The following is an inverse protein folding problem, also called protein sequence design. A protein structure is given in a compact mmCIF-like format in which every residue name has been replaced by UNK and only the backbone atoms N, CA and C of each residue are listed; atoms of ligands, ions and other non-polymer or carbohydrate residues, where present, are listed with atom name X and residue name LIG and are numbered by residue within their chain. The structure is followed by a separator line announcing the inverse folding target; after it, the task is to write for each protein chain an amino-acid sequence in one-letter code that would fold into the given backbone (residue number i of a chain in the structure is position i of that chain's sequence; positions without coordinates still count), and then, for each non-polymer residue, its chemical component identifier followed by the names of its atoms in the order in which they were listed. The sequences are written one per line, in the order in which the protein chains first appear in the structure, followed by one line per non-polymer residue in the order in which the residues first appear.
data_IF_428217505856
#
_entry.id   IF_428217505856
#
_cell.length_a   1.000
_cell.length_b   1.000
_cell.length_c   1.000
_cell.angle_alpha   90.00
_cell.angle_beta   90.00
_cell.angle_gamma   90.00
#
_symmetry.space_group_name_H-M   'P 1'
#
loop_
_entity.id
_entity.type
_entity.pdbx_description
1 polymer ?
#
# COMPACT_ATOMS: atom_id res chain seq x y z
N UNK A 1 -17.22 15.70 -5.17
CA UNK A 1 -16.32 16.24 -6.17
C UNK A 1 -15.11 16.89 -5.39
N UNK A 2 -14.47 16.46 -4.83
CA UNK A 2 -13.01 17.02 -4.04
C UNK A 2 -12.08 16.11 -4.56
N UNK A 3 -11.37 16.35 -5.86
CA UNK A 3 -10.48 15.93 -5.93
C UNK A 3 -9.06 16.42 -5.84
N UNK A 4 -8.80 16.24 -4.63
CA UNK A 4 -7.68 17.09 -3.76
C UNK A 4 -7.26 15.34 -4.31
N UNK A 5 -6.02 14.71 -5.02
CA UNK A 5 -5.03 13.99 -5.72
C UNK A 5 -4.48 14.33 -4.51
N UNK A 6 -3.62 13.17 -3.78
CA UNK A 6 -2.55 13.55 -2.86
C UNK A 6 -1.53 13.68 -3.72
N UNK A 7 -0.84 14.34 -3.81
CA UNK A 7 0.62 14.76 -4.34
C UNK A 7 1.43 14.19 -4.16
N UNK A 8 1.93 13.10 -4.24
CA UNK A 8 2.76 11.99 -4.32
C UNK A 8 4.16 12.44 -4.16
N UNK A 9 4.52 13.51 -4.43
CA UNK A 9 6.18 13.78 -3.99
C UNK A 9 6.41 15.14 -3.03
N UNK A 10 5.47 15.35 -2.34
CA UNK A 10 5.22 15.81 -0.92
C UNK A 10 5.46 14.96 0.03
N UNK A 11 7.07 14.49 0.98
CA UNK A 11 6.91 14.40 2.01
C UNK A 11 5.44 14.48 2.73
N UNK A 12 4.79 13.62 3.32
CA UNK A 12 3.86 13.74 4.14
C UNK A 12 4.84 14.85 5.80
N UNK A 13 4.66 15.94 5.62
CA UNK A 13 4.75 17.23 6.65
C UNK A 13 4.48 16.39 7.90
N UNK A 14 4.94 16.31 8.78
CA UNK A 14 4.94 16.01 10.20
C UNK A 14 4.80 17.31 10.78
N UNK A 15 3.51 17.27 11.03
CA UNK A 15 2.78 18.45 12.04
C UNK A 15 3.36 18.02 13.94
N UNK A 16 5.03 18.32 13.97
CA UNK A 16 5.11 18.06 15.30
C UNK A 16 3.79 19.58 15.45
N UNK A 17 3.23 18.43 16.92
CA UNK A 17 2.66 19.86 17.29
C UNK A 17 3.49 20.14 18.41
N UNK A 18 3.71 21.50 18.73
CA UNK A 18 4.38 22.21 19.71
C UNK A 18 4.57 21.83 21.13
N UNK A 19 2.93 21.30 21.23
CA UNK A 19 2.44 21.32 22.86
C UNK A 19 3.69 20.17 23.55
N UNK A 20 3.71 19.25 23.02
CA UNK A 20 4.76 18.03 24.13
C UNK A 20 6.34 19.20 24.04
N UNK A 21 6.60 19.66 23.30
CA UNK A 21 8.31 20.09 23.69
C UNK A 21 7.81 21.51 24.42
N UNK A 22 6.85 22.32 24.38
CA UNK A 22 6.59 23.75 25.08
C UNK A 22 6.03 23.40 26.46
N UNK A 23 5.37 22.33 26.40
CA UNK A 23 5.03 21.89 28.07
C UNK A 23 6.35 21.02 28.69
N UNK A 24 7.28 20.44 28.13
CA UNK A 24 8.30 19.87 28.76
C UNK A 24 9.28 21.62 29.25
N UNK A 25 9.36 22.87 28.10
CA UNK A 25 10.14 23.57 27.87
C UNK A 25 9.91 24.74 29.33
N UNK A 26 8.62 24.58 29.47
CA UNK A 26 7.49 25.42 30.74
C UNK A 26 8.22 24.33 32.20
N UNK A 27 7.72 23.42 32.23
CA UNK A 27 8.17 22.28 33.16
C UNK A 27 9.26 22.24 33.80
N UNK A 28 10.42 22.52 32.43
CA UNK A 28 12.06 22.70 33.02
C UNK A 28 12.04 23.94 33.76
N UNK A 29 11.75 25.18 33.43
CA UNK A 29 12.05 26.06 33.70
C UNK A 29 11.05 26.41 34.96
N UNK A 30 9.83 25.86 35.17
CA UNK A 30 9.45 25.84 36.66
C UNK A 30 9.96 24.91 37.61
N UNK A 31 10.70 24.08 37.21
CA UNK A 31 11.72 23.77 38.08
C UNK A 31 13.30 24.09 38.86
N UNK A 32 13.50 24.83 37.62
CA UNK A 32 14.34 25.77 37.78
C UNK A 32 14.34 26.98 38.63
N UNK A 33 13.17 27.63 38.76
CA UNK A 33 12.40 28.89 39.61
C UNK A 33 12.19 27.72 40.89
N UNK A 34 11.76 27.12 40.98
CA UNK A 34 11.35 26.51 42.03
C UNK A 34 12.40 25.99 42.89
N UNK A 35 13.78 25.54 42.36
CA UNK A 35 15.12 25.64 43.29
C UNK A 35 15.42 26.88 43.71
N UNK A 36 15.61 27.81 42.67
CA UNK A 36 16.39 29.37 43.17
C UNK A 36 15.18 30.25 44.48
N UNK A 37 14.11 30.00 44.38
CA UNK A 37 13.34 29.58 45.67
C UNK A 37 13.38 28.93 46.93
N UNK A 38 13.49 27.59 46.70
CA UNK A 38 14.22 27.12 47.58
C UNK A 38 15.44 27.60 48.40
N UNK A 39 16.55 27.84 47.55
CA UNK A 39 18.09 28.64 47.84
C UNK A 39 17.83 29.93 48.67
N UNK A 40 16.59 30.72 47.84
CA UNK A 40 16.64 32.01 49.53
C UNK A 40 15.97 32.00 50.07
N UNK A 41 15.18 31.08 50.36
CA UNK A 41 14.00 30.64 51.43
C UNK A 41 15.16 30.13 52.57
N UNK A 42 16.20 29.05 52.10
CA UNK A 42 16.73 28.51 53.04
C UNK A 42 17.99 29.46 54.23
N UNK A 43 17.95 30.76 52.62
CA UNK A 43 18.60 31.69 53.76
C UNK A 43 17.96 32.69 54.72
N UNK A 44 16.73 32.64 54.62
CA UNK A 44 15.72 33.56 55.19
C UNK A 44 15.24 33.10 56.96
N UNK A 45 15.12 32.29 57.23
CA UNK A 45 14.94 31.95 58.45
C UNK A 45 15.78 31.99 60.05
N UNK A 46 14.96 32.88 60.85
CA UNK A 46 15.33 33.41 61.92
C UNK A 46 14.90 32.56 63.13
N UNK A 47 13.92 31.83 63.40
CA UNK A 47 13.49 31.36 64.57
C UNK A 47 13.68 30.22 64.41
N UNK A 48 14.58 29.53 65.75
CA UNK A 48 14.65 28.03 65.88
C UNK A 48 13.99 27.28 65.92
N UNK A 49 12.76 27.17 66.28
CA UNK A 49 11.84 26.30 66.50
C UNK A 49 11.39 25.79 64.88
N UNK A 50 11.11 27.04 64.51
CA UNK A 50 9.92 27.07 62.75
C UNK A 50 11.20 26.53 62.05
N UNK A 51 12.88 26.31 62.32
CA UNK A 51 13.56 26.47 61.36
C UNK A 51 13.59 24.46 61.04
N UNK A 52 13.58 24.19 61.78
CA UNK A 52 13.68 22.12 62.26
C UNK A 52 12.32 21.46 60.79
N UNK A 53 10.84 22.57 60.54
CA UNK A 53 10.18 22.27 59.98
C UNK A 53 10.09 22.74 58.67
N UNK A 54 10.52 24.03 58.69
CA UNK A 54 10.98 24.81 57.37
C UNK A 54 12.45 23.71 56.42
N UNK A 55 13.64 23.65 57.53
CA UNK A 55 14.42 22.29 56.59
C UNK A 55 13.99 21.16 55.80
N UNK A 56 12.78 20.54 56.65
CA UNK A 56 12.17 19.53 55.97
C UNK A 56 11.33 20.13 54.93
N UNK A 57 10.34 20.83 54.95
CA UNK A 57 9.71 21.77 53.93
C UNK A 57 11.16 21.22 52.45
N UNK A 58 12.15 22.40 52.75
CA UNK A 58 12.92 22.75 51.98
C UNK A 58 13.59 21.31 50.89
N UNK A 59 14.10 20.66 52.21
CA UNK A 59 14.59 19.14 51.89
C UNK A 59 13.57 18.06 50.84
N UNK A 60 12.26 18.20 51.42
CA UNK A 60 11.37 17.44 50.14
C UNK A 60 11.02 18.64 48.65
N UNK A 61 10.92 19.56 48.99
CA UNK A 61 11.01 20.57 47.75
C UNK A 61 12.27 20.17 46.98
N UNK A 62 13.70 19.87 46.87
CA UNK A 62 14.78 19.51 47.04
C UNK A 62 14.63 18.11 46.08
N UNK A 63 14.08 17.45 47.00
CA UNK A 63 13.71 15.97 46.55
C UNK A 63 12.73 15.95 45.75
N UNK A 64 11.78 16.21 45.49
CA UNK A 64 10.49 16.31 44.41
C UNK A 64 11.08 17.08 43.35
N UNK A 65 11.66 18.10 43.67
CA UNK A 65 13.07 19.06 41.77
C UNK A 65 13.20 17.97 41.25
N UNK A 66 14.43 16.79 42.02
CA UNK A 66 15.28 16.25 41.26
C UNK A 66 14.24 15.10 40.77
N UNK A 67 13.61 14.63 41.43
CA UNK A 67 12.87 13.60 41.03
C UNK A 67 11.54 14.18 39.74
N UNK A 68 11.56 14.89 40.12
CA UNK A 68 10.99 15.91 38.02
C UNK A 68 11.61 16.00 37.01
N UNK A 69 13.17 16.16 37.99
CA UNK A 69 13.80 16.58 36.51
C UNK A 69 14.16 15.17 35.57
N UNK A 70 14.72 14.07 36.40
CA UNK A 70 14.92 12.52 36.44
C UNK A 70 13.52 11.99 35.22
N UNK A 71 12.64 12.74 35.86
CA UNK A 71 11.21 12.16 35.03
C UNK A 71 11.43 12.88 33.80
N UNK A 72 11.60 14.20 33.73
CA UNK A 72 11.88 14.75 32.09
C UNK A 72 12.42 14.85 31.44
N UNK A 73 14.04 14.66 31.93
CA UNK A 73 14.93 13.36 30.96
C UNK A 73 14.61 12.67 30.43
N UNK A 74 14.15 11.60 31.28
CA UNK A 74 13.20 10.57 31.21
C UNK A 74 12.54 10.08 29.77
N UNK A 75 11.56 11.05 30.40
CA UNK A 75 10.59 11.24 29.26
C UNK A 75 10.89 12.06 27.60
N UNK A 76 12.14 12.64 27.73
CA UNK A 76 12.33 13.40 26.38
C UNK A 76 13.37 12.25 25.74
N UNK A 77 14.11 11.76 26.67
CA UNK A 77 14.70 10.40 25.83
C UNK A 77 13.53 9.76 25.00
N UNK A 78 12.61 8.91 25.80
CA UNK A 78 11.59 8.12 25.14
C UNK A 78 10.67 8.76 23.94
N UNK A 79 10.31 9.90 23.98
CA UNK A 79 10.03 10.93 22.98
C UNK A 79 10.63 11.24 21.94
N UNK A 80 12.18 11.44 21.93
CA UNK A 80 12.92 11.69 21.05
C UNK A 80 12.83 10.05 20.62
N UNK A 81 13.20 9.16 20.67
CA UNK A 81 13.04 8.01 20.41
C UNK A 81 12.33 7.67 19.66
N UNK A 82 10.66 7.59 20.24
CA UNK A 82 10.04 7.52 19.66
C UNK A 82 9.51 8.09 18.43
N UNK A 83 10.13 9.76 18.30
CA UNK A 83 9.82 10.15 17.13
C UNK A 83 10.90 9.71 15.81
N UNK A 84 11.86 9.48 16.16
CA UNK A 84 13.07 8.63 15.54
C UNK A 84 12.84 7.70 14.77
N UNK A 85 11.75 6.64 15.73
CA UNK A 85 11.20 5.09 15.66
C UNK A 85 10.03 5.58 14.16
N UNK A 86 8.99 6.19 14.60
CA UNK A 86 8.11 7.08 13.83
C UNK A 86 8.18 6.96 12.30
N UNK A 87 9.51 8.17 12.35
CA UNK A 87 10.14 8.73 10.95
C UNK A 87 11.33 7.44 10.19
N UNK A 88 11.40 6.68 11.01
CA UNK A 88 11.93 5.49 10.15
C UNK A 88 11.21 5.10 9.75
N UNK A 89 9.91 4.23 10.14
CA UNK A 89 8.41 3.41 9.68
C UNK A 89 8.16 4.02 8.89
N UNK A 90 7.93 5.19 8.80
CA UNK A 90 7.25 6.39 7.81
C UNK A 90 7.90 6.03 6.39
N UNK A 91 9.67 5.93 7.01
CA UNK A 91 10.45 6.16 5.42
C UNK A 91 10.05 4.63 4.60
N UNK A 92 10.42 3.66 5.55
CA UNK A 92 10.35 2.09 5.32
C UNK A 92 8.82 1.89 4.64
N UNK A 93 7.39 2.57 5.13
CA UNK A 93 6.38 2.55 5.19
C UNK A 93 6.26 3.34 3.38
N UNK A 94 6.43 4.21 2.79
CA UNK A 94 7.06 4.78 1.74
C UNK A 94 7.96 4.34 0.63
N UNK A 95 9.10 3.30 1.30
CA UNK A 95 8.99 2.49 0.02
C UNK A 95 8.87 1.51 -0.41
N UNK A 96 7.48 0.95 0.71
CA UNK A 96 7.04 -0.43 0.78
C UNK A 96 5.78 0.40 -0.47
N UNK A 97 5.14 1.26 -0.08
CA UNK A 97 4.36 2.00 -1.30
C UNK A 97 4.55 1.98 -2.36
N UNK A 98 5.85 2.67 -2.59
CA UNK A 98 6.29 2.82 -3.97
C UNK A 98 6.54 1.27 -4.59
N UNK A 99 7.36 0.42 -4.25
CA UNK A 99 7.74 -0.46 -4.72
C UNK A 99 5.77 -1.52 -4.91
N UNK A 100 5.12 -1.71 -4.18
CA UNK A 100 4.31 -1.86 -4.30
C UNK A 100 3.09 -1.58 -5.65
N UNK A 101 3.37 0.24 -6.36
CA UNK A 101 3.02 0.62 -7.43
C UNK A 101 3.52 -0.23 -8.08
N UNK A 102 4.82 -0.12 -8.49
CA UNK A 102 5.94 -0.56 -9.44
C UNK A 102 5.14 -1.50 -9.78
N UNK A 103 4.95 -2.92 -8.90
CA UNK A 103 4.57 -4.14 -9.37
C UNK A 103 2.94 -4.20 -9.27
N UNK A 104 2.03 -3.52 -8.66
CA UNK A 104 1.12 -3.14 -9.40
C UNK A 104 0.81 -2.77 -10.57
N UNK A 105 1.55 -1.99 -10.71
CA UNK A 105 1.59 -1.36 -12.43
C UNK A 105 1.76 -2.45 -13.71
N UNK A 106 3.41 -3.34 -12.92
CA UNK A 106 3.45 -4.16 -14.30
C UNK A 106 2.47 -5.89 -14.09
N UNK A 107 1.56 -5.69 -12.92
CA UNK A 107 1.07 -6.71 -13.03
C UNK A 107 -0.54 -6.07 -14.14
N UNK A 108 -0.70 -4.95 -14.01
CA UNK A 108 -1.60 -4.36 -14.63
C UNK A 108 -1.38 -4.40 -16.30
N UNK A 109 -0.18 -3.89 -16.87
CA UNK A 109 0.45 -3.74 -17.92
C UNK A 109 0.66 -5.28 -18.54
N UNK A 110 0.82 -6.19 -17.48
CA UNK A 110 0.91 -7.61 -18.64
C UNK A 110 -0.61 -7.88 -18.24
N UNK A 111 -1.49 -7.93 -17.51
CA UNK A 111 -2.57 -8.08 -17.85
C UNK A 111 -3.50 -7.77 -18.79
N UNK A 112 -3.28 -6.62 -19.09
CA UNK A 112 -3.32 -5.66 -20.30
C UNK A 112 -2.86 -6.55 -21.64
N UNK A 113 -1.81 -7.03 -21.76
CA UNK A 113 -1.27 -7.71 -22.71
C UNK A 113 -1.80 -8.35 -22.83
N UNK A 114 -2.04 -9.44 -22.23
CA UNK A 114 -2.71 -10.51 -22.12
C UNK A 114 -3.94 -10.85 -22.62
N UNK A 115 -4.57 -9.70 -22.26
CA UNK A 115 -5.47 -9.91 -22.84
C UNK A 115 -6.44 -9.29 -23.97
N UNK A 116 -5.13 -8.41 -24.57
CA UNK A 116 -5.54 -8.05 -26.07
C UNK A 116 -4.50 -9.48 -26.88
N UNK A 117 -3.62 -10.23 -26.62
CA UNK A 117 -3.51 -10.90 -27.03
C UNK A 117 -4.48 -12.33 -26.86
N UNK A 118 -5.20 -12.47 -25.94
CA UNK A 118 -6.43 -13.21 -26.15
C UNK A 118 -7.26 -12.55 -26.94
N UNK A 119 -7.50 -11.32 -26.81
CA UNK A 119 -8.59 -11.01 -27.67
C UNK A 119 -8.20 -11.32 -29.71
N UNK A 120 -7.05 -11.09 -29.45
CA UNK A 120 -6.28 -11.61 -31.08
C UNK A 120 -6.67 -12.55 -31.74
N UNK A 121 -6.16 -13.90 -30.56
CA UNK A 121 -6.23 -15.12 -30.80
C UNK A 121 -7.46 -15.37 -30.83
N UNK A 122 -8.43 -14.85 -29.98
CA UNK A 122 -10.50 -15.01 -30.51
C UNK A 122 -10.50 -14.70 -31.86
N UNK A 123 -9.64 -13.61 -32.28
CA UNK A 123 -10.31 -12.79 -33.42
C UNK A 123 -9.97 -13.66 -34.73
N UNK A 124 -8.84 -14.45 -35.05
CA UNK A 124 -8.27 -15.36 -35.50
C UNK A 124 -9.04 -16.60 -35.80
N UNK A 125 -9.15 -17.60 -34.75
CA UNK A 125 -10.09 -18.47 -34.43
C UNK A 125 -11.99 -17.93 -35.35
N UNK A 126 -12.09 -16.97 -34.60
CA UNK A 126 -13.34 -16.93 -35.63
C UNK A 126 -13.29 -16.75 -36.95
N UNK A 127 -11.97 -15.73 -38.00
CA UNK A 127 -11.55 -16.29 -39.05
C UNK A 127 -11.24 -17.43 -39.52
N UNK A 128 -10.71 -18.08 -38.98
CA UNK A 128 -10.66 -19.79 -39.25
C UNK A 128 -11.73 -20.57 -39.35
N UNK A 129 -12.35 -20.32 -38.28
CA UNK A 129 -13.74 -21.36 -38.04
C UNK A 129 -15.05 -20.39 -39.11
N UNK A 130 -14.58 -19.39 -39.54
CA UNK A 130 -15.09 -18.77 -40.89
C UNK A 130 -15.14 -19.63 -42.27
N UNK A 131 -13.77 -19.56 -42.29
CA UNK A 131 -12.93 -20.05 -43.67
C UNK A 131 -13.51 -21.41 -43.74
N UNK A 132 -13.33 -22.18 -42.45
CA UNK A 132 -13.67 -23.85 -42.37
C UNK A 132 -14.80 -24.37 -43.01
N UNK A 133 -15.97 -23.21 -42.46
CA UNK A 133 -17.31 -22.94 -42.53
C UNK A 133 -17.83 -22.81 -43.85
N UNK A 134 -16.97 -22.07 -44.42
CA UNK A 134 -17.32 -21.54 -46.08
C UNK A 134 -16.73 -22.90 -47.32
N UNK A 135 -15.49 -23.48 -46.65
CA UNK A 135 -14.87 -24.76 -47.12
C UNK A 135 -16.02 -25.70 -47.10
N UNK A 136 -16.56 -26.51 -45.88
CA UNK A 136 -17.72 -26.92 -46.18
C UNK A 136 -19.03 -27.15 -46.43
N UNK A 137 -19.35 -25.87 -46.83
CA UNK A 137 -20.58 -25.24 -47.23
C UNK A 137 -20.06 -25.48 -49.19
N UNK A 138 -19.25 -24.86 -49.26
CA UNK A 138 -18.62 -25.50 -50.85
C UNK A 138 -18.47 -26.86 -51.23
N UNK A 139 -18.51 -27.87 -49.99
CA UNK A 139 -18.41 -29.19 -50.10
C UNK A 139 -20.04 -30.09 -50.30
N UNK A 140 -20.66 -29.66 -49.80
CA UNK A 140 -21.94 -29.87 -49.58
C UNK A 140 -22.85 -29.55 -50.51
N UNK A 141 -22.42 -28.22 -51.68
CA UNK A 141 -22.78 -27.91 -52.71
C UNK A 141 -22.73 -29.03 -53.80
N UNK A 142 -23.76 -29.59 -54.42
CA UNK A 142 -23.09 -30.52 -55.64
C UNK A 142 -22.43 -30.42 -57.16
N UNK A 143 -22.31 -28.50 -56.97
CA UNK A 143 -21.53 -28.33 -58.36
C UNK A 143 -20.55 -28.05 -57.98
N UNK A 144 -19.36 -28.87 -58.97
CA UNK A 144 -18.34 -28.55 -59.61
C UNK A 144 -17.09 -29.95 -59.68
N UNK A 145 -16.00 -29.85 -59.83
CA UNK A 145 -14.97 -31.08 -60.05
C UNK A 145 -14.69 -31.31 -58.91
N UNK A 146 -15.07 -30.80 -57.71
CA UNK A 146 -14.87 -30.78 -56.71
C UNK A 146 -16.01 -31.76 -55.70
N UNK A 147 -17.01 -31.39 -56.33
CA UNK A 147 -18.20 -32.35 -55.62
C UNK A 147 -18.32 -33.52 -56.49
N UNK A 148 -17.02 -34.36 -57.16
CA UNK A 148 -17.05 -34.96 -58.20
C UNK A 148 -15.61 -35.69 -57.24
N UNK A 149 -15.13 -35.29 -57.06
CA UNK A 149 -13.83 -36.09 -56.51
C UNK A 149 -13.11 -35.96 -54.88
N UNK A 150 -14.19 -35.40 -54.35
CA UNK A 150 -14.18 -35.75 -52.52
C UNK A 150 -15.80 -36.37 -52.33
N UNK A 151 -15.49 -37.62 -52.79
CA UNK A 151 -16.36 -38.73 -51.38
C UNK A 151 -15.76 -39.38 -50.29
N UNK A 152 -15.29 -38.45 -49.84
CA UNK A 152 -14.39 -39.25 -48.54
C UNK A 152 -15.15 -38.25 -47.32
N UNK A 153 -16.40 -38.76 -47.16
CA UNK A 153 -17.49 -38.60 -46.52
C UNK A 153 -16.46 -38.47 -45.09
N UNK A 154 -15.62 -38.58 -44.83
CA UNK A 154 -14.79 -38.98 -43.42
C UNK A 154 -14.06 -37.68 -42.88
N UNK A 155 -13.40 -36.81 -44.15
CA UNK A 155 -12.74 -35.54 -44.14
C UNK A 155 -13.72 -34.34 -44.54
N UNK A 156 -14.97 -34.97 -45.03
CA UNK A 156 -16.58 -33.80 -44.48
C UNK A 156 -16.66 -33.68 -42.79
N UNK A 157 -16.89 -35.07 -42.21
CA UNK A 157 -17.11 -35.06 -41.09
C UNK A 157 -16.45 -34.42 -40.01
N UNK A 158 -14.67 -35.04 -40.32
CA UNK A 158 -13.80 -34.29 -39.52
C UNK A 158 -13.79 -32.95 -39.76
N UNK A 159 -14.01 -32.34 -40.80
CA UNK A 159 -14.08 -30.68 -41.36
C UNK A 159 -15.14 -30.46 -40.42
N UNK A 160 -16.87 -30.60 -40.31
CA UNK A 160 -17.52 -29.99 -39.61
C UNK A 160 -17.15 -29.74 -38.30
N UNK A 161 -16.58 -31.47 -38.10
CA UNK A 161 -16.38 -31.55 -36.47
C UNK A 161 -15.57 -30.41 -35.87
N UNK A 162 -14.46 -30.24 -36.85
CA UNK A 162 -13.16 -29.49 -36.56
C UNK A 162 -13.84 -27.95 -36.15
N UNK A 163 -14.74 -27.57 -36.96
CA UNK A 163 -15.34 -25.82 -37.36
C UNK A 163 -16.52 -26.00 -35.98
N UNK A 164 -17.22 -27.08 -35.54
CA UNK A 164 -17.79 -26.79 -34.02
C UNK A 164 -17.19 -27.12 -32.51
N UNK A 165 -16.06 -27.88 -32.86
CA UNK A 165 -15.11 -27.56 -31.55
C UNK A 165 -14.36 -26.52 -31.52
N UNK A 166 -13.96 -25.87 -32.51
CA UNK A 166 -13.75 -24.30 -33.01
C UNK A 166 -14.54 -23.15 -32.15
N UNK A 167 -15.83 -23.62 -33.11
CA UNK A 167 -16.97 -22.11 -32.61
C UNK A 167 -17.23 -22.32 -31.02
N UNK A 168 -17.38 -23.65 -30.26
CA UNK A 168 -17.27 -24.23 -29.03
C UNK A 168 -16.48 -23.10 -28.52
N UNK A 169 -15.02 -23.12 -28.45
CA UNK A 169 -13.75 -22.90 -28.09
C UNK A 169 -13.77 -21.55 -28.30
N UNK A 170 -14.06 -20.94 -28.78
CA UNK A 170 -14.21 -19.33 -29.46
C UNK A 170 -15.69 -19.12 -28.34
N UNK A 171 -16.44 -19.48 -28.29
CA UNK A 171 -17.93 -19.18 -27.31
C UNK A 171 -17.23 -19.45 -25.66
N UNK A 172 -16.55 -20.46 -25.56
CA UNK A 172 -15.80 -20.59 -24.37
C UNK A 172 -15.43 -18.93 -23.91
N UNK A 173 -14.05 -19.22 -25.01
CA UNK A 173 -13.11 -17.91 -24.29
C UNK A 173 -13.66 -16.79 -24.58
N UNK A 174 -14.92 -16.15 -25.12
CA UNK A 174 -15.91 -14.95 -24.94
C UNK A 174 -16.20 -15.19 -23.81
N UNK A 175 -16.68 -16.57 -23.21
CA UNK A 175 -17.97 -16.25 -22.08
C UNK A 175 -17.16 -16.60 -20.85
N UNK A 176 -15.71 -17.07 -21.18
CA UNK A 176 -14.61 -17.35 -20.02
C UNK A 176 -13.39 -16.66 -19.66
N UNK A 177 -13.30 -15.69 -20.19
CA UNK A 177 -11.87 -14.78 -21.01
C UNK A 177 -11.16 -14.78 -19.34
N UNK A 178 -11.18 -15.10 -17.97
CA UNK A 178 -10.48 -15.50 -17.16
C UNK A 178 -10.19 -16.93 -17.07
N UNK A 179 -10.41 -17.81 -17.78
CA UNK A 179 -10.00 -19.05 -17.61
C UNK A 179 -8.67 -19.25 -18.70
N UNK A 180 -8.52 -17.88 -19.21
CA UNK A 180 -7.51 -18.28 -20.46
C UNK A 180 -5.87 -17.10 -20.40
N UNK A 181 -6.42 -16.09 -19.46
CA UNK A 181 -5.61 -15.54 -18.98
C UNK A 181 -5.02 -15.91 -17.90
N UNK A 182 -3.90 -16.31 -17.87
CA UNK A 182 -2.54 -16.00 -16.55
C UNK A 182 -2.27 -14.79 -16.05
N UNK A 183 -2.18 -14.55 -15.12
CA UNK A 183 -1.96 -13.40 -14.07
C UNK A 183 -0.55 -13.89 -13.08
N UNK A 184 0.41 -13.68 -13.96
CA UNK A 184 1.34 -13.28 -12.91
C UNK A 184 1.88 -12.79 -11.93
N UNK A 185 1.52 -12.74 -10.51
CA UNK A 185 2.02 -11.55 -9.52
C UNK A 185 3.03 -11.72 -9.22
N UNK A 186 3.88 -10.54 -9.01
CA UNK A 186 5.04 -10.18 -8.77
C UNK A 186 5.45 -9.74 -7.32
#
# INVERSE_FOLDING_TARGET
HSDTLLDRGLPAKGYYDTGIPEVMGLTGRAVEEIRELVKILRGSVINEGTALQFNRIVTNLEEITNETRELLGGNRAKINRAVDDFSQTSKEMRTLVEASKDKLQTTVDNFEKSSRGLSEATSSLEELSGNLKSITAKLESEEGTFGMLLKDRSLYDDLKKTTADLDSLVVDIKRNPKKYIHLEIF
#
